data_IF_971863296468
#
_entry.id   IF_971863296468
#
_cell.length_a   1.000
_cell.length_b   1.000
_cell.length_c   1.000
_cell.angle_alpha   90.00
_cell.angle_beta   90.00
_cell.angle_gamma   90.00
#
_symmetry.space_group_name_H-M   'P 1'
#
loop_
_entity.id
_entity.type
_entity.pdbx_description
1 polymer ?
#
# COMPACT_ATOMS: atom_id res chain seq x y z
N UNK A 1 -2.04 13.63 3.34
CA UNK A 1 -2.42 12.73 2.12
C UNK A 1 -3.14 12.12 1.75
N UNK A 2 -3.40 11.97 0.35
CA UNK A 2 -4.15 11.22 0.32
C UNK A 2 -4.49 9.77 -0.68
N UNK A 3 -4.63 8.71 -0.27
CA UNK A 3 -4.51 7.34 -0.57
C UNK A 3 -5.48 6.91 -1.48
N UNK A 4 -4.63 6.59 -3.08
CA UNK A 4 -5.66 5.89 -4.14
C UNK A 4 -5.34 5.03 -4.11
N UNK A 5 -6.30 3.83 -4.80
CA UNK A 5 -5.78 2.39 -5.31
C UNK A 5 -5.58 2.74 -6.54
N UNK A 6 -4.45 1.97 -6.75
CA UNK A 6 -3.73 1.61 -7.82
C UNK A 6 -3.69 0.30 -8.78
N UNK A 7 -2.66 -0.13 -9.76
CA UNK A 7 -2.95 -1.07 -10.71
C UNK A 7 -3.03 -2.52 -9.30
N UNK A 8 -3.80 -3.07 -9.88
CA UNK A 8 -3.99 -4.55 -8.91
C UNK A 8 -4.63 -4.36 -7.92
N UNK A 9 -4.90 -3.02 -7.22
CA UNK A 9 -5.90 -2.87 -5.91
C UNK A 9 -7.35 -2.68 -6.11
N UNK A 10 -8.22 -3.52 -5.24
CA UNK A 10 -9.89 -2.83 -5.55
C UNK A 10 -10.42 -1.71 -4.51
N UNK A 11 -9.67 -1.57 -3.52
CA UNK A 11 -9.80 -0.50 -2.75
C UNK A 11 -9.24 -0.85 -1.64
N UNK A 12 -8.95 1.00 -0.84
CA UNK A 12 -8.32 0.92 0.31
C UNK A 12 -9.07 1.60 1.31
N UNK A 13 -8.77 1.74 2.54
CA UNK A 13 -9.16 2.35 3.62
C UNK A 13 -7.79 2.36 4.52
N UNK A 14 -7.85 3.39 5.17
CA UNK A 14 -8.82 4.72 5.41
C UNK A 14 -7.79 5.36 3.60
N UNK A 15 -8.69 6.57 3.24
CA UNK A 15 -8.31 7.36 1.90
C UNK A 15 -7.24 8.49 2.30
N UNK A 16 -7.59 9.08 3.55
CA UNK A 16 -6.05 9.97 3.68
C UNK A 16 -5.55 9.40 4.93
N UNK A 17 -4.33 10.41 5.25
CA UNK A 17 -3.41 9.81 6.40
C UNK A 17 -2.82 11.05 6.80
N UNK A 18 -2.39 11.28 7.88
CA UNK A 18 -1.88 12.55 8.75
C UNK A 18 -0.29 12.82 8.28
N UNK A 19 0.47 11.71 7.91
CA UNK A 19 1.57 11.69 7.18
C UNK A 19 2.59 11.61 8.66
N UNK A 20 2.13 12.06 10.21
CA UNK A 20 2.99 11.98 10.94
C UNK A 20 2.82 10.89 12.11
N UNK A 21 2.01 10.02 12.26
CA UNK A 21 1.64 8.53 12.86
C UNK A 21 1.51 8.00 12.36
N UNK A 22 2.20 6.37 12.91
CA UNK A 22 2.30 4.70 12.04
C UNK A 22 0.65 5.02 12.17
N UNK A 23 0.27 4.40 11.09
CA UNK A 23 -0.96 4.46 10.53
C UNK A 23 -0.87 2.98 9.69
N UNK A 24 -2.37 2.25 9.95
CA UNK A 24 -2.46 0.96 9.37
C UNK A 24 -3.73 1.19 7.92
N UNK A 25 -3.29 0.87 6.87
CA UNK A 25 -3.75 0.43 5.68
C UNK A 25 -4.58 -0.43 5.55
N UNK A 26 -5.67 -0.73 5.42
CA UNK A 26 -6.47 -1.96 4.95
C UNK A 26 -6.65 -1.92 3.46
N UNK A 27 -6.42 -3.04 3.06
CA UNK A 27 -6.22 -3.15 1.39
C UNK A 27 -6.98 -4.54 0.86
N UNK A 28 -7.68 -4.35 -0.28
CA UNK A 28 -7.98 -5.70 -0.67
C UNK A 28 -7.31 -5.55 -2.15
N UNK A 29 -6.91 -6.88 -2.82
CA UNK A 29 -6.62 -6.81 -3.93
C UNK A 29 -7.79 -7.12 -5.16
N UNK A 30 -7.40 -6.89 -6.19
CA UNK A 30 -8.45 -7.18 -7.89
C UNK A 30 -8.62 -8.38 -7.95
N UNK A 31 -7.49 -9.28 -7.81
CA UNK A 31 -7.27 -10.45 -8.49
C UNK A 31 -6.49 -11.03 -7.64
N UNK A 32 -6.56 -12.95 -7.49
CA UNK A 32 -5.01 -13.15 -6.36
C UNK A 32 -4.00 -13.70 -7.04
N UNK A 33 -2.77 -13.64 -6.25
CA UNK A 33 -1.68 -13.29 -6.63
C UNK A 33 -0.48 -14.12 -5.94
N UNK A 34 0.66 -14.05 -6.25
CA UNK A 34 1.79 -14.96 -5.92
C UNK A 34 3.14 -13.90 -5.78
N UNK A 35 3.92 -14.27 -4.53
CA UNK A 35 5.09 -13.58 -5.01
C UNK A 35 5.16 -12.04 -5.19
N UNK A 36 3.99 -11.15 -4.67
CA UNK A 36 4.01 -9.78 -5.34
C UNK A 36 4.39 -9.05 -3.68
N UNK A 37 5.01 -7.64 -4.70
CA UNK A 37 5.65 -6.71 -3.56
C UNK A 37 4.31 -5.66 -3.63
N UNK A 38 3.61 -5.23 -2.96
CA UNK A 38 2.79 -3.54 -2.41
C UNK A 38 3.89 -2.75 -2.21
N UNK A 39 3.61 -1.82 -3.11
CA UNK A 39 4.21 -0.70 -2.87
C UNK A 39 3.80 0.33 -3.35
N UNK A 40 3.87 2.02 -2.96
CA UNK A 40 3.39 2.81 -3.37
C UNK A 40 4.30 3.69 -4.11
N UNK A 41 3.32 4.33 -5.49
CA UNK A 41 4.12 4.65 -6.47
C UNK A 41 4.97 6.13 -6.48
N UNK A 42 6.21 5.81 -6.86
CA UNK A 42 7.59 6.40 -6.41
C UNK A 42 7.46 6.85 -5.24
N UNK A 43 7.70 5.74 -4.07
CA UNK A 43 8.14 5.60 -2.68
C UNK A 43 9.06 4.40 -2.97
N UNK A 44 9.93 4.51 -2.22
CA UNK A 44 10.75 3.21 -2.02
C UNK A 44 10.68 2.81 -0.58
N UNK A 45 9.04 2.20 -0.26
CA UNK A 45 8.65 1.55 0.54
C UNK A 45 7.57 0.18 -0.09
N UNK A 46 7.92 -1.23 0.16
CA UNK A 46 7.52 -1.79 -0.04
C UNK A 46 7.58 -2.75 0.85
N UNK A 47 6.21 -3.72 0.56
CA UNK A 47 5.43 -4.99 1.33
C UNK A 47 5.45 -6.11 0.42
N UNK A 48 6.45 -7.13 1.03
CA UNK A 48 6.31 -8.81 0.18
C UNK A 48 5.15 -9.53 1.17
N UNK A 49 4.64 -10.07 -0.15
CA UNK A 49 3.51 -11.06 0.01
C UNK A 49 3.71 -12.43 -0.52
N UNK A 50 3.61 -13.41 0.15
CA UNK A 50 4.04 -14.56 -0.75
C UNK A 50 2.47 -15.11 -1.83
N UNK A 51 0.95 -14.38 -1.14
CA UNK A 51 -0.12 -14.88 -1.92
C UNK A 51 -0.80 -13.53 -1.06
N UNK A 52 -1.42 -12.80 -2.24
CA UNK A 52 -2.66 -12.08 -1.79
C UNK A 52 -3.75 -12.48 -2.18
N UNK A 53 -4.97 -12.70 -1.64
CA UNK A 53 -6.72 -13.06 -2.52
C UNK A 53 -7.29 -11.66 -2.13
N UNK A 54 -8.67 -11.92 -3.24
CA UNK A 54 -9.38 -10.88 -3.44
C UNK A 54 -9.97 -10.70 -2.17
N UNK A 55 -10.47 -11.97 -1.38
CA UNK A 55 -11.58 -12.48 -0.23
C UNK A 55 -10.82 -11.86 1.17
N UNK A 56 -9.13 -11.62 1.14
CA UNK A 56 -8.68 -10.95 1.76
C UNK A 56 -8.58 -9.62 2.31
N UNK A 57 -8.73 -9.29 3.30
CA UNK A 57 -8.41 -7.84 3.53
C UNK A 57 -7.09 -7.34 4.25
N UNK A 58 -5.85 -6.98 3.48
CA UNK A 58 -4.47 -6.99 3.88
C UNK A 58 -4.83 -5.72 4.65
N UNK A 59 -4.01 -5.87 6.17
CA UNK A 59 -3.39 -5.06 6.60
C UNK A 59 -2.37 -4.97 6.45
N UNK A 60 -1.47 -3.49 6.13
CA UNK A 60 0.08 -2.58 5.58
C UNK A 60 0.26 -1.60 6.83
N UNK A 61 0.84 -2.01 7.45
CA UNK A 61 1.16 -1.09 8.62
C UNK A 61 2.51 -0.21 7.98
N UNK A 62 2.33 0.73 8.22
CA UNK A 62 3.41 1.88 7.90
C UNK A 62 3.96 2.56 8.93
N UNK A 63 5.11 2.05 9.85
CA UNK A 63 5.59 2.69 10.76
C UNK A 63 6.78 3.78 10.39
N UNK A 64 6.87 4.72 11.59
CA UNK A 64 7.13 5.77 11.98
C UNK A 64 8.35 6.02 11.11
N UNK A 65 9.39 5.41 11.19
CA UNK A 65 10.48 5.23 10.68
C UNK A 65 10.50 5.55 8.79
N UNK A 66 9.52 4.93 8.64
CA UNK A 66 9.37 4.78 7.15
C UNK A 66 8.15 6.00 6.21
N UNK A 67 7.83 6.83 7.47
CA UNK A 67 6.89 8.08 6.87
C UNK A 67 7.59 9.15 6.45
N UNK A 68 8.91 9.15 6.72
CA UNK A 68 10.06 10.14 6.37
C UNK A 68 10.23 10.09 4.85
N UNK A 69 9.93 8.67 4.31
CA UNK A 69 9.70 8.93 2.35
C UNK A 69 8.66 9.71 2.61
N UNK A 70 7.87 9.66 2.78
CA UNK A 70 6.13 10.00 2.40
C UNK A 70 6.08 11.92 2.81
N UNK A 71 7.05 11.87 3.63
CA UNK A 71 7.29 13.87 3.95
C UNK A 71 7.56 14.39 2.23
N UNK A 72 6.22 15.38 2.48
CA UNK A 72 6.57 16.40 0.80
C UNK A 72 5.10 15.98 -0.28
N UNK A 73 4.74 14.56 0.36
CA UNK A 73 3.60 14.35 -1.09
C UNK A 73 2.28 14.11 -0.38
N UNK A 74 1.34 14.92 -1.12
CA UNK A 74 0.23 15.29 -1.10
C UNK A 74 -0.84 13.55 -1.63
N UNK A 75 -0.11 12.73 -2.43
CA UNK A 75 -0.90 11.64 -3.12
C UNK A 75 -0.16 10.30 -3.22
N UNK A 76 -0.63 9.29 -2.64
CA UNK A 76 -0.09 8.28 -2.70
C UNK A 76 -0.80 7.23 -3.32
N UNK A 77 -0.21 6.55 -4.58
CA UNK A 77 -0.72 5.10 -4.85
C UNK A 77 -0.26 3.84 -4.66
N UNK A 78 -1.14 2.90 -4.24
CA UNK A 78 -0.84 1.64 -3.69
C UNK A 78 -0.93 0.52 -4.87
N UNK A 79 0.05 0.01 -5.79
CA UNK A 79 -0.03 -1.16 -6.41
C UNK A 79 0.64 -2.20 -6.51
N UNK A 80 0.17 -3.26 -7.05
CA UNK A 80 0.47 -4.34 -7.03
C UNK A 80 1.63 -5.01 -7.95
N UNK A 81 2.98 -4.26 -7.57
CA UNK A 81 4.12 -5.02 -8.57
C UNK A 81 4.26 -6.64 -8.24
N UNK A 82 4.61 -7.59 -9.59
CA UNK A 82 4.90 -8.87 -9.76
C UNK A 82 6.58 -8.28 -9.99
N UNK A 83 7.21 -9.34 -8.93
CA UNK A 83 8.43 -9.41 -9.54
C UNK A 83 8.56 -10.29 -10.89
N UNK A 84 9.66 -9.46 -11.75
CA UNK A 84 9.89 -10.34 -12.95
C UNK A 84 11.05 -11.09 -12.20
#
# INVERSE_FOLDING_TARGET
IKLSPGKGIRYIVPNFISGEKEFKAYVRVLEPARDVRLGFEGVDVSFKKPVVKPSEMLELNLKGSRLSALKGKSELVLAVGRKA
#
